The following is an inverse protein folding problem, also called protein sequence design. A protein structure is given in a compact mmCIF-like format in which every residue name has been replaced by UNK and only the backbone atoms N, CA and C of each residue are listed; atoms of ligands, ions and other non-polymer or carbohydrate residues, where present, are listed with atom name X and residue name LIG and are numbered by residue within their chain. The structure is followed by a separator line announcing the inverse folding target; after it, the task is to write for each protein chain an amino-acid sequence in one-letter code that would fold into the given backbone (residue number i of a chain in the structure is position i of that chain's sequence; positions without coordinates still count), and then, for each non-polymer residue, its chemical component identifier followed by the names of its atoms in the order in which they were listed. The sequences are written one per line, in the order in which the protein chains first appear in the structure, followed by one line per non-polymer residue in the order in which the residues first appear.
data_IF_108484002022
#
_entry.id   IF_108484002022
#
_cell.length_a   1.000
_cell.length_b   1.000
_cell.length_c   1.000
_cell.angle_alpha   90.00
_cell.angle_beta   90.00
_cell.angle_gamma   90.00
#
_symmetry.space_group_name_H-M   'P 1'
#
loop_
_entity.id
_entity.type
_entity.pdbx_description
1 polymer ?
#
# COMPACT_ATOMS: atom_id res chain seq x y z
N UNK A 1 -34.09 -3.33 -6.91
CA UNK A 1 -33.35 -2.07 -7.53
C UNK A 1 -31.69 -2.69 -6.80
N UNK A 2 -30.75 -3.21 -8.13
CA UNK A 2 -29.66 -3.70 -7.36
C UNK A 2 -28.82 -2.14 -6.77
N UNK A 3 -28.62 -2.42 -5.40
CA UNK A 3 -27.37 -1.58 -4.46
C UNK A 3 -26.82 -1.54 -5.16
N UNK A 4 -26.10 -0.19 -5.52
CA UNK A 4 -24.29 -0.24 -5.77
C UNK A 4 -23.40 -0.98 -5.10
N UNK A 5 -22.52 -1.85 -5.28
CA UNK A 5 -22.01 -2.27 -4.55
C UNK A 5 -20.99 -1.10 -3.55
N UNK A 6 -20.87 -1.31 -2.21
CA UNK A 6 -20.38 -0.63 -1.24
C UNK A 6 -19.05 -0.71 -0.80
N UNK A 7 -18.50 -1.14 -1.58
CA UNK A 7 -17.07 -1.84 -1.79
C UNK A 7 -16.22 -1.36 -2.69
N UNK A 8 -15.31 -0.96 -3.08
CA UNK A 8 -14.38 -1.05 -4.35
C UNK A 8 -13.24 -1.83 -3.79
N UNK A 9 -12.86 -2.81 -5.01
CA UNK A 9 -11.63 -3.79 -4.41
C UNK A 9 -11.06 -3.68 -5.65
N UNK A 10 -9.31 -3.01 -5.69
CA UNK A 10 -8.29 -2.78 -6.41
C UNK A 10 -6.88 -3.56 -5.59
N UNK A 11 -7.19 -4.94 -6.82
CA UNK A 11 -6.52 -5.83 -6.81
C UNK A 11 -4.96 -5.98 -7.73
N UNK A 12 -3.91 -6.45 -7.17
CA UNK A 12 -2.48 -6.48 -7.59
C UNK A 12 -2.17 -7.52 -8.28
N UNK A 13 -1.69 -8.29 -9.26
CA UNK A 13 -1.20 -9.50 -9.53
C UNK A 13 0.00 -9.31 -9.34
N UNK A 14 0.37 -10.64 -9.74
CA UNK A 14 1.85 -10.92 -9.33
C UNK A 14 2.73 -11.21 -10.67
N UNK A 15 2.37 -10.48 -12.11
CA UNK A 15 2.68 -10.89 -13.07
C UNK A 15 4.02 -10.34 -13.10
N UNK A 16 5.57 -11.09 -13.82
CA UNK A 16 6.33 -10.20 -14.46
C UNK A 16 7.43 -9.26 -12.86
N UNK A 17 8.00 -9.93 -11.95
CA UNK A 17 8.33 -9.28 -10.65
C UNK A 17 9.71 -9.17 -11.23
N UNK A 18 10.50 -9.96 -12.17
CA UNK A 18 11.66 -10.00 -12.09
C UNK A 18 12.48 -9.94 -13.73
N UNK A 19 12.32 -9.24 -14.12
CA UNK A 19 13.15 -8.78 -15.66
C UNK A 19 14.40 -8.18 -15.71
N UNK A 20 14.47 -7.29 -14.44
CA UNK A 20 16.04 -7.57 -14.30
C UNK A 20 16.61 -6.97 -12.66
N UNK A 21 17.36 -7.27 -11.97
CA UNK A 21 18.04 -7.54 -10.78
C UNK A 21 17.57 -5.94 -10.00
N UNK A 22 16.61 -6.50 -9.26
CA UNK A 22 16.57 -5.04 -7.99
C UNK A 22 16.32 -5.95 -6.47
N UNK A 23 17.45 -6.50 -5.88
CA UNK A 23 17.59 -7.00 -5.24
C UNK A 23 18.27 -5.87 -4.37
N UNK A 24 17.62 -5.14 -3.35
CA UNK A 24 18.30 -3.96 -2.38
C UNK A 24 17.54 -3.52 -1.50
N UNK A 25 17.74 -2.44 -0.56
CA UNK A 25 16.90 -1.97 0.48
C UNK A 25 17.39 -0.66 -0.08
N UNK A 26 16.35 0.27 -0.14
CA UNK A 26 16.73 1.70 -0.72
C UNK A 26 16.02 2.76 0.17
N UNK A 27 16.60 3.87 0.60
CA UNK A 27 15.60 4.64 1.41
C UNK A 27 14.67 5.23 0.69
N UNK A 28 13.54 5.31 1.77
CA UNK A 28 12.16 5.67 1.81
C UNK A 28 11.87 7.16 1.24
N UNK A 29 11.36 8.14 0.00
CA UNK A 29 11.54 9.29 0.04
C UNK A 29 9.76 9.43 0.93
N UNK A 30 10.49 10.50 2.19
CA UNK A 30 9.55 10.89 3.06
C UNK A 30 8.56 12.17 2.42
N UNK A 31 9.44 12.68 1.94
CA UNK A 31 8.25 13.64 1.03
C UNK A 31 6.70 12.67 0.41
N UNK A 32 6.96 11.75 -0.12
CA UNK A 32 6.10 10.74 -0.55
C UNK A 32 5.51 9.90 0.52
N UNK A 33 6.42 9.81 1.19
CA UNK A 33 5.27 8.50 2.30
C UNK A 33 5.91 9.00 4.22
N UNK A 34 5.87 10.56 4.22
CA UNK A 34 5.92 10.67 5.56
C UNK A 34 6.02 10.07 6.93
N UNK A 35 4.84 9.07 6.93
CA UNK A 35 4.50 8.49 7.55
C UNK A 35 5.57 6.88 8.22
N UNK A 36 6.56 6.92 7.40
CA UNK A 36 7.33 6.08 6.84
C UNK A 36 8.87 6.18 7.44
N UNK A 37 8.53 7.45 8.64
CA UNK A 37 10.03 7.28 9.24
C UNK A 37 9.91 6.72 10.89
N UNK A 38 10.61 6.54 11.39
CA UNK A 38 11.22 5.78 12.72
C UNK A 38 10.83 6.88 13.76
N UNK A 39 9.62 6.95 14.59
CA UNK A 39 9.18 7.65 15.45
C UNK A 39 9.88 7.94 16.64
N UNK A 40 10.70 7.09 16.68
CA UNK A 40 12.08 7.41 18.31
C UNK A 40 13.41 8.21 17.39
N UNK A 41 13.56 8.01 16.23
CA UNK A 41 14.97 8.60 15.77
C UNK A 41 14.56 9.23 14.80
N UNK A 42 13.66 9.83 13.80
CA UNK A 42 13.58 10.27 12.36
C UNK A 42 14.45 9.80 11.54
N UNK A 43 15.12 8.64 11.51
CA UNK A 43 15.86 8.10 10.35
C UNK A 43 14.60 7.51 9.30
N UNK A 44 15.54 7.37 8.14
CA UNK A 44 14.48 6.74 7.15
C UNK A 44 14.71 5.52 6.80
N UNK A 45 13.68 5.03 6.72
CA UNK A 45 13.07 3.47 6.47
C UNK A 45 13.73 3.19 5.42
N UNK A 46 14.15 2.00 5.49
CA UNK A 46 14.48 1.19 4.01
C UNK A 46 13.20 0.06 3.79
N UNK A 47 13.44 0.42 2.40
CA UNK A 47 12.11 -0.49 1.70
C UNK A 47 13.04 -1.39 0.59
N UNK A 48 12.26 -2.54 0.21
CA UNK A 48 12.45 -3.19 -0.65
C UNK A 48 12.69 -2.33 -2.33
N UNK A 49 13.60 -2.25 -2.93
CA UNK A 49 14.13 -1.69 -3.80
C UNK A 49 12.81 -2.11 -5.46
N UNK A 50 12.88 -3.63 -5.04
CA UNK A 50 12.00 -4.05 -6.54
C UNK A 50 10.38 -3.44 -6.32
N UNK A 51 9.88 -3.50 -5.27
CA UNK A 51 8.18 -3.52 -4.14
C UNK A 51 8.00 -1.81 -4.63
N UNK A 52 9.24 -0.87 -4.60
CA UNK A 52 8.67 0.37 -4.40
C UNK A 52 8.63 1.11 -5.77
N UNK A 53 9.45 0.58 -7.53
CA UNK A 53 9.57 0.51 -7.97
C UNK A 53 8.70 0.19 -9.02
N UNK A 54 7.78 -0.94 -8.40
CA UNK A 54 6.65 -1.40 -9.21
C UNK A 54 5.82 -0.59 -8.60
N UNK A 55 5.44 -0.18 -7.45
CA UNK A 55 4.22 1.29 -7.06
C UNK A 55 4.45 2.63 -8.08
N UNK A 56 5.89 2.82 -8.17
CA UNK A 56 6.23 4.07 -9.38
C UNK A 56 5.74 3.31 -10.39
N UNK A 57 5.70 2.66 -11.03
CA UNK A 57 5.19 2.19 -12.66
C UNK A 57 3.59 2.02 -12.69
N UNK A 58 3.33 1.46 -11.44
CA UNK A 58 2.04 2.04 -11.49
C UNK A 58 0.91 3.38 -11.49
N UNK A 59 1.85 3.87 -10.49
CA UNK A 59 1.24 5.59 -10.65
C UNK A 59 1.73 5.83 -11.91
N UNK A 60 2.52 5.91 -12.58
CA UNK A 60 3.02 6.58 -13.70
C UNK A 60 2.02 5.87 -15.12
N UNK A 61 1.88 4.21 -14.90
CA UNK A 61 1.44 3.69 -16.20
C UNK A 61 -0.30 3.72 -15.82
N UNK A 62 -0.93 3.76 -14.49
CA UNK A 62 -1.84 3.39 -14.59
C UNK A 62 -2.85 4.67 -14.38
N UNK A 63 -4.15 4.12 -14.60
CA UNK A 63 -5.76 5.32 -14.30
C UNK A 63 -5.96 5.15 -12.67
N UNK A 64 -5.16 4.40 -11.61
CA UNK A 64 -5.68 3.91 -10.48
C UNK A 64 -5.83 4.89 -9.77
N UNK A 65 -5.49 5.92 -9.71
CA UNK A 65 -5.89 7.21 -8.50
C UNK A 65 -6.85 7.68 -8.63
N UNK A 66 -7.29 8.27 -10.50
CA UNK A 66 -8.47 8.40 -11.04
C UNK A 66 -9.39 7.76 -10.40
N UNK A 67 -9.31 6.28 -10.29
CA UNK A 67 -10.55 5.34 -10.44
C UNK A 67 -10.66 4.88 -8.85
N UNK A 68 -9.72 5.35 -7.92
CA UNK A 68 -9.72 5.35 -6.71
C UNK A 68 -10.28 6.35 -6.04
N UNK A 69 -10.35 7.82 -6.34
CA UNK A 69 -10.55 8.89 -6.14
C UNK A 69 -12.25 8.98 -6.30
N UNK A 70 -12.62 8.16 -7.59
CA UNK A 70 -13.71 8.43 -8.37
C UNK A 70 -14.83 7.32 -7.61
N UNK A 71 -14.19 6.12 -6.52
CA UNK A 71 -15.01 5.31 -5.52
C UNK A 71 -15.07 6.33 -4.20
N UNK A 72 -14.20 7.19 -4.15
CA UNK A 72 -14.03 7.68 -2.79
C UNK A 72 -15.25 8.56 -2.90
N UNK A 73 -15.46 9.15 -3.71
CA UNK A 73 -16.03 10.35 -4.18
C UNK A 73 -17.91 9.67 -4.29
N UNK A 74 -17.93 8.55 -4.48
CA UNK A 74 -19.11 7.74 -4.08
C UNK A 74 -19.53 7.21 -3.30
N UNK A 75 -18.68 7.28 -1.96
CA UNK A 75 -18.62 7.23 -0.41
C UNK A 75 -18.71 5.86 -0.72
N UNK A 76 -17.69 5.05 -1.20
CA UNK A 76 -17.67 3.14 -1.57
C UNK A 76 -16.30 3.24 -0.07
N UNK A 77 -16.33 1.83 0.46
CA UNK A 77 -15.26 1.49 1.20
C UNK A 77 -14.20 1.19 -0.07
N UNK A 78 -12.71 1.07 0.41
CA UNK A 78 -11.61 1.38 -0.66
C UNK A 78 -10.99 0.26 -0.04
N UNK A 79 -11.18 -1.17 -0.27
CA UNK A 79 -10.15 -2.16 -0.19
C UNK A 79 -8.85 -2.39 -1.56
N UNK A 80 -7.62 -2.34 -1.41
CA UNK A 80 -6.29 -2.34 -1.52
C UNK A 80 -6.08 -4.21 -1.37
N UNK A 81 -5.32 -4.52 -2.21
CA UNK A 81 -5.33 -6.30 -1.91
C UNK A 81 -4.38 -6.74 -3.12
N UNK A 82 -3.38 -7.69 -2.34
CA UNK A 82 -2.06 -8.57 -3.20
C UNK A 82 -1.83 -9.87 -2.30
N UNK A 83 -1.65 -10.50 -3.57
CA UNK A 83 -1.44 -12.14 -3.18
C UNK A 83 0.05 -12.28 -3.38
N UNK A 84 0.71 -12.67 -2.33
CA UNK A 84 2.42 -12.89 -2.82
C UNK A 84 3.02 -11.63 -2.58
N UNK A 85 4.08 -11.59 -3.77
CA UNK A 85 4.83 -10.51 -4.01
C UNK A 85 4.16 -9.00 -4.60
N UNK A 86 2.50 -9.71 -5.01
CA UNK A 86 2.22 -8.25 -4.80
C UNK A 86 1.33 -7.60 -3.65
N UNK A 87 1.49 -8.14 -2.94
CA UNK A 87 1.32 -7.49 -1.56
C UNK A 87 1.92 -6.39 -0.90
N UNK A 88 3.20 -6.46 -1.28
CA UNK A 88 3.76 -4.84 -1.33
C UNK A 88 3.51 -3.50 -1.96
N UNK A 89 2.76 -4.37 -2.89
CA UNK A 89 2.60 -3.17 -4.17
C UNK A 89 1.16 -2.90 -3.56
N UNK A 90 0.18 -3.65 -3.21
CA UNK A 90 -1.00 -3.39 -2.44
C UNK A 90 -0.32 -2.07 -1.11
N UNK A 91 0.28 -2.24 -0.34
CA UNK A 91 0.78 -1.75 0.69
C UNK A 91 1.45 0.14 0.85
N UNK A 92 2.16 -0.20 -0.21
CA UNK A 92 2.42 0.76 -1.23
C UNK A 92 1.60 1.63 -1.81
N UNK A 93 0.23 0.95 -2.44
CA UNK A 93 -0.77 2.07 -3.22
C UNK A 93 -1.43 2.75 -1.93
N UNK A 94 -1.52 2.14 -1.18
CA UNK A 94 -2.23 2.12 0.50
C UNK A 94 -2.21 3.47 0.92
N UNK A 95 -0.84 3.73 1.51
CA UNK A 95 -0.28 4.30 1.63
C UNK A 95 -0.19 5.58 1.99
N UNK A 96 -0.35 6.48 0.24
CA UNK A 96 -0.96 7.60 0.39
C UNK A 96 -2.59 8.38 0.58
N UNK A 97 -2.69 6.80 0.72
CA UNK A 97 -4.74 7.42 0.62
C UNK A 97 -4.76 7.45 2.06
N UNK A 98 -4.15 6.54 2.83
CA UNK A 98 -4.52 6.38 4.11
C UNK A 98 -3.72 7.89 4.86
N UNK A 99 -2.71 8.46 4.29
CA UNK A 99 -2.04 9.76 4.57
C UNK A 99 -3.22 10.57 4.65
N UNK A 100 -3.69 10.67 2.92
CA UNK A 100 -4.84 12.03 2.99
C UNK A 100 -5.84 11.59 3.50
N UNK A 101 -6.15 10.63 4.13
CA UNK A 101 -7.57 10.54 4.64
C UNK A 101 -7.41 10.58 5.70
N UNK A 102 -6.41 10.71 6.71
CA UNK A 102 -5.82 11.26 7.52
C UNK A 102 -5.79 12.91 8.26
N UNK A 103 -5.83 13.68 7.03
CA UNK A 103 -5.93 15.02 7.11
C UNK A 103 -7.55 15.35 6.90
N UNK A 104 -8.22 14.51 6.66
CA UNK A 104 -9.95 14.65 6.44
C UNK A 104 -10.55 14.01 7.74
N UNK A 105 -9.75 13.88 8.74
CA UNK A 105 -9.71 12.89 10.27
C UNK A 105 -10.70 11.33 10.14
N UNK A 106 -10.18 10.80 8.76
CA UNK A 106 -10.93 9.61 8.28
C UNK A 106 -12.16 9.65 7.77
N UNK A 107 -12.52 10.62 7.00
CA UNK A 107 -13.66 10.25 6.78
C UNK A 107 -14.12 9.37 5.27
N UNK A 108 -13.26 8.26 5.25
CA UNK A 108 -13.00 7.34 3.76
C UNK A 108 -12.49 6.11 4.68
N UNK A 109 -13.64 4.63 4.45
CA UNK A 109 -13.10 3.64 5.17
C UNK A 109 -12.27 3.17 3.92
N UNK A 110 -10.36 2.89 3.98
CA UNK A 110 -9.42 2.54 3.65
C UNK A 110 -9.32 1.39 4.18
N UNK A 111 -8.95 0.03 3.74
CA UNK A 111 -8.14 -0.93 3.87
C UNK A 111 -6.73 -1.23 3.31
N UNK A 112 -6.11 -2.21 3.49
CA UNK A 112 -5.28 -3.17 2.96
C UNK A 112 -5.29 -4.65 3.54
N UNK A 113 -5.82 -5.74 2.77
CA UNK A 113 -5.86 -7.05 3.07
C UNK A 113 -4.81 -7.59 2.11
N UNK A 114 -3.71 -8.48 2.30
CA UNK A 114 -2.45 -9.12 1.73
C UNK A 114 -2.92 -10.69 1.82
N UNK A 115 -2.21 -11.63 1.40
CA UNK A 115 -2.19 -13.06 1.37
C UNK A 115 -0.84 -13.23 1.20
N UNK A 116 -0.25 -14.03 2.11
CA UNK A 116 1.20 -14.78 1.59
C UNK A 116 2.45 -13.36 1.40
N UNK A 117 2.16 -12.27 1.65
CA UNK A 117 2.96 -11.11 1.39
C UNK A 117 4.42 -11.50 2.28
N UNK A 118 5.42 -11.06 1.34
CA UNK A 118 6.89 -10.96 1.64
C UNK A 118 6.87 -9.62 2.78
N UNK A 119 7.68 -9.45 3.68
CA UNK A 119 8.04 -8.36 4.43
C UNK A 119 8.45 -6.85 3.54
N UNK A 120 7.61 -6.19 3.70
CA UNK A 120 7.79 -4.74 2.75
C UNK A 120 9.16 -3.84 3.18
N UNK A 121 9.86 -3.79 4.79
CA UNK A 121 10.75 -3.07 5.44
C UNK A 121 11.53 -3.55 6.68
N UNK A 122 12.35 -3.23 6.46
CA UNK A 122 13.67 -4.00 7.84
C UNK A 122 12.73 -4.04 8.97
N UNK A 123 12.99 -4.95 9.71
CA UNK A 123 12.62 -5.39 11.26
C UNK A 123 12.70 -4.38 12.25
N UNK A 124 13.89 -3.41 12.04
CA UNK A 124 15.11 -3.13 13.30
C UNK A 124 14.11 -1.93 13.69
N UNK A 125 12.72 -1.77 12.94
CA UNK A 125 12.33 -0.08 13.43
C UNK A 125 10.92 -0.42 12.98
N UNK A 126 10.03 -1.18 13.47
CA UNK A 126 8.77 -1.57 13.64
C UNK A 126 7.70 -0.55 14.39
N UNK A 127 7.87 0.83 13.67
CA UNK A 127 6.39 1.54 14.00
C UNK A 127 5.18 1.62 12.78
N UNK A 128 6.11 0.25 11.92
CA UNK A 128 5.27 0.53 10.65
C UNK A 128 3.73 -0.26 10.97
N UNK A 129 3.70 -1.59 11.62
CA UNK A 129 2.66 -2.19 11.98
C UNK A 129 1.38 -1.70 12.64
N UNK A 130 1.81 -0.58 13.43
CA UNK A 130 0.23 0.13 13.90
C UNK A 130 -0.53 0.97 13.58
N UNK A 131 0.01 1.71 12.39
CA UNK A 131 -0.71 2.60 11.17
C UNK A 131 -1.68 1.84 10.41
N UNK A 132 -0.51 0.58 10.04
CA UNK A 132 -1.44 -0.26 8.77
C UNK A 132 -1.92 -1.57 10.04
N UNK A 133 -3.44 -1.56 10.20
CA UNK A 133 -4.01 -3.34 10.84
C UNK A 133 -3.96 -4.00 9.37
N UNK A 134 -2.65 -4.47 9.24
CA UNK A 134 -2.52 -5.69 8.39
C UNK A 134 -2.88 -6.71 9.16
N UNK A 135 -4.31 -7.49 8.84
CA UNK A 135 -5.10 -8.64 8.76
C UNK A 135 -4.17 -9.83 7.99
N UNK A 136 -2.97 -10.49 8.69
CA UNK A 136 -2.42 -11.59 8.27
C UNK A 136 -3.19 -12.69 8.50
N UNK A 137 -4.69 -12.89 7.52
CA UNK A 137 -4.95 -14.41 7.70
C UNK A 137 -4.58 -15.82 7.22
N UNK A 138 -3.91 -16.05 8.31
CA UNK A 138 -3.20 -17.40 7.89
C UNK A 138 -4.19 -18.62 8.06
N UNK A 139 -4.42 -19.07 6.89
CA UNK A 139 -5.55 -20.29 6.66
C UNK A 139 -4.13 -21.59 7.01
N UNK A 140 -4.43 -21.62 8.25
CA UNK A 140 -4.03 -23.30 8.60
C UNK A 140 -4.86 -24.14 8.61
#
# INVERSE_FOLDING_TARGET
SSSSPTTAVFAFSADHWFKEKPFGLKPIDLAAFPSLRSIGNDEKTEVHEAFIGRYYEILMTSSLTAKVEGAIRKGRQIVFTGHSSAGPTAIFVTLPFLEENKKTEGKTSIRCLTFGSPLVGDRKKSDFSEEIRISEENHR
#
